data_IF_295152309736
#
_entry.id   IF_295152309736
#
_cell.length_a   1.000
_cell.length_b   1.000
_cell.length_c   1.000
_cell.angle_alpha   90.00
_cell.angle_beta   90.00
_cell.angle_gamma   90.00
#
_symmetry.space_group_name_H-M   'P 1'
#
loop_
_entity.id
_entity.type
_entity.pdbx_description
1 polymer ?
#
# COMPACT_ATOMS: atom_id res chain seq x y z
N UNK A 1 -7.54 -11.87 -2.04
CA UNK A 1 -7.11 -12.49 -0.86
C UNK A 1 -5.88 -11.45 -0.34
N UNK A 2 -5.42 -11.51 0.74
CA UNK A 2 -4.34 -10.63 1.23
C UNK A 2 -3.26 -12.04 1.57
N UNK A 3 -1.77 -11.16 0.65
CA UNK A 3 -0.59 -12.40 0.66
C UNK A 3 0.32 -11.54 1.10
N UNK A 4 1.39 -11.39 2.02
CA UNK A 4 3.00 -11.17 1.43
C UNK A 4 3.74 -11.70 1.01
N UNK A 5 4.79 -11.07 0.36
CA UNK A 5 5.59 -11.48 -0.34
C UNK A 5 6.45 -12.31 0.82
N UNK A 6 7.22 -13.41 0.26
CA UNK A 6 8.34 -13.59 1.14
C UNK A 6 9.19 -12.91 1.99
N UNK A 7 10.03 -12.76 2.92
CA UNK A 7 10.40 -11.67 3.94
C UNK A 7 10.47 -10.38 4.20
N UNK A 8 9.10 -10.37 3.66
CA UNK A 8 8.13 -8.89 4.34
C UNK A 8 8.06 -8.93 5.92
N UNK A 9 8.24 -7.54 6.57
CA UNK A 9 8.32 -7.94 8.12
C UNK A 9 7.12 -6.98 8.72
N UNK A 10 6.21 -7.34 9.07
CA UNK A 10 5.25 -6.33 9.72
C UNK A 10 4.88 -6.64 10.92
N UNK A 11 5.76 -6.79 11.65
CA UNK A 11 5.80 -6.51 13.40
C UNK A 11 6.31 -5.57 13.55
N UNK A 12 5.45 -4.24 14.18
CA UNK A 12 5.97 -2.31 14.62
C UNK A 12 4.68 -2.25 13.25
N UNK A 13 4.12 -2.59 12.74
CA UNK A 13 3.20 -2.19 11.73
C UNK A 13 2.13 -1.26 12.53
N UNK A 14 1.67 0.09 12.17
CA UNK A 14 0.99 1.19 12.89
C UNK A 14 -0.73 0.53 12.61
N UNK A 15 -1.24 0.77 13.57
CA UNK A 15 -2.71 0.58 13.19
C UNK A 15 -3.30 1.24 12.30
N UNK A 16 -3.00 2.51 11.48
CA UNK A 16 -3.39 3.01 10.57
C UNK A 16 -3.14 2.27 9.56
N UNK A 17 -1.72 1.78 8.82
CA UNK A 17 -1.71 0.89 7.91
C UNK A 17 -1.98 -0.10 8.11
N UNK A 18 -2.39 -0.42 9.45
CA UNK A 18 -3.36 -2.37 9.47
C UNK A 18 -5.01 -1.96 8.62
N UNK A 19 -5.15 -1.16 8.64
CA UNK A 19 -6.70 -0.35 8.40
C UNK A 19 -6.64 -0.22 6.98
N UNK A 20 -5.49 0.40 6.38
CA UNK A 20 -4.95 0.19 5.08
C UNK A 20 -4.91 -0.82 4.36
N UNK A 21 -4.14 -2.00 4.99
CA UNK A 21 -4.67 -3.13 4.12
C UNK A 21 -5.88 -3.37 3.80
N UNK A 22 -6.56 -3.25 5.15
CA UNK A 22 -7.97 -4.26 5.40
C UNK A 22 -8.53 -3.23 3.93
N UNK A 23 -8.54 -1.63 3.44
CA UNK A 23 -9.30 -1.78 2.90
C UNK A 23 -8.78 -1.25 1.29
N UNK A 24 -7.17 -1.85 1.53
CA UNK A 24 -6.43 -2.16 0.09
C UNK A 24 -7.38 -3.75 -0.31
N UNK A 25 -7.01 -4.60 0.50
CA UNK A 25 -7.72 -5.90 0.37
C UNK A 25 -8.86 -5.64 -0.18
N UNK A 26 -9.73 -5.19 -0.07
CA UNK A 26 -11.41 -4.86 0.02
C UNK A 26 -10.97 -3.69 -1.82
N UNK A 27 -10.20 -3.03 -2.07
CA UNK A 27 -10.02 -2.65 -3.44
C UNK A 27 -9.43 -3.49 -4.66
N UNK A 28 -8.70 -3.89 -4.11
CA UNK A 28 -7.96 -5.17 -4.89
C UNK A 28 -9.02 -6.24 -5.35
N UNK A 29 -9.80 -6.32 -4.14
CA UNK A 29 -10.81 -7.99 -4.60
C UNK A 29 -11.83 -7.27 -5.98
N UNK A 30 -12.26 -5.79 -5.21
CA UNK A 30 -13.63 -5.07 -6.48
C UNK A 30 -13.01 -4.94 -7.61
N UNK A 31 -11.35 -4.99 -8.23
CA UNK A 31 -10.82 -4.99 -9.37
C UNK A 31 -10.54 -6.78 -9.61
N UNK A 32 -11.19 -7.82 -9.12
CA UNK A 32 -10.71 -9.36 -9.06
C UNK A 32 -9.43 -9.74 -8.81
N UNK A 33 -8.47 -9.03 -8.24
CA UNK A 33 -7.32 -9.50 -7.48
C UNK A 33 -7.11 -9.36 -6.23
N UNK A 34 -6.04 -10.16 -5.92
CA UNK A 34 -5.33 -10.26 -4.95
C UNK A 34 -4.22 -9.27 -4.48
N UNK A 35 -4.47 -8.72 -2.99
CA UNK A 35 -4.07 -7.64 -2.56
C UNK A 35 -2.43 -8.09 -1.77
N UNK A 36 -1.22 -8.17 -2.43
CA UNK A 36 0.04 -8.60 -2.52
C UNK A 36 0.79 -7.55 -1.42
N UNK A 37 0.88 -7.42 -0.87
CA UNK A 37 2.06 -6.55 0.23
C UNK A 37 3.42 -6.79 0.01
N UNK A 38 4.44 -6.27 -1.08
CA UNK A 38 5.56 -6.28 -0.93
C UNK A 38 6.74 -5.10 -0.57
N UNK A 39 6.54 -4.75 0.63
CA UNK A 39 7.45 -4.00 1.42
C UNK A 39 6.60 -3.56 2.35
N UNK A 40 6.76 -3.25 4.16
CA UNK A 40 6.45 -2.88 5.11
C UNK A 40 7.69 -2.40 6.01
N UNK A 41 8.07 -3.40 6.97
CA UNK A 41 9.33 -2.82 7.92
C UNK A 41 10.58 -3.30 7.23
N UNK A 42 10.36 -3.66 6.36
CA UNK A 42 11.90 -4.33 5.74
C UNK A 42 12.19 -3.67 4.42
N UNK A 43 13.31 -3.91 3.83
CA UNK A 43 14.09 -3.44 2.81
C UNK A 43 14.98 -1.87 3.16
N UNK A 44 15.37 -1.39 1.90
CA UNK A 44 15.98 -0.20 2.03
C UNK A 44 15.06 0.82 1.57
N UNK A 45 14.67 2.04 2.12
CA UNK A 45 14.41 3.45 1.95
C UNK A 45 14.96 4.37 2.15
N UNK A 46 14.16 5.49 1.79
CA UNK A 46 15.07 6.61 1.38
C UNK A 46 14.99 7.39 3.21
N UNK A 47 15.84 7.54 3.53
CA UNK A 47 15.96 8.32 5.17
C UNK A 47 14.80 9.02 5.98
N UNK A 48 14.23 9.24 5.07
CA UNK A 48 12.76 10.27 5.44
C UNK A 48 11.55 9.27 5.45
N UNK A 49 12.00 8.00 5.03
CA UNK A 49 10.80 7.19 4.78
C UNK A 49 9.73 6.38 5.79
N UNK A 50 8.37 6.51 5.74
CA UNK A 50 8.04 5.98 7.00
C UNK A 50 7.43 4.49 7.14
N UNK A 51 8.00 3.65 6.00
CA UNK A 51 8.26 2.76 6.10
C UNK A 51 9.19 2.12 7.29
N UNK A 52 10.24 2.44 7.57
CA UNK A 52 10.82 2.25 9.18
C UNK A 52 9.74 2.63 10.68
N UNK A 53 9.23 3.37 10.38
CA UNK A 53 8.34 3.98 11.53
C UNK A 53 6.54 3.05 10.98
N UNK A 54 6.74 1.98 10.87
CA UNK A 54 5.54 0.77 10.20
C UNK A 54 4.14 1.90 9.88
N UNK A 55 4.60 3.45 9.44
CA UNK A 55 3.53 4.20 9.25
C UNK A 55 3.65 3.76 7.34
N UNK A 56 3.89 3.23 6.64
CA UNK A 56 3.77 3.01 4.85
C UNK A 56 3.66 1.44 4.42
N UNK A 57 3.17 1.37 3.63
CA UNK A 57 2.75 -0.33 3.11
C UNK A 57 2.99 0.29 1.53
N UNK A 58 3.56 -1.30 0.67
CA UNK A 58 3.88 -1.14 -0.53
C UNK A 58 3.18 -2.20 -0.84
N UNK A 59 2.62 -2.02 -2.16
CA UNK A 59 1.48 -2.98 -2.79
C UNK A 59 1.57 -3.61 -4.02
N UNK A 60 1.50 -4.38 -4.58
CA UNK A 60 2.05 -5.41 -6.22
C UNK A 60 1.22 -4.50 -6.69
N UNK A 61 1.85 -3.98 -8.38
CA UNK A 61 0.90 -3.54 -8.93
C UNK A 61 0.88 -4.43 -10.68
N UNK A 62 2.08 -5.12 -10.07
CA UNK A 62 2.63 -6.40 -11.80
C UNK A 62 1.38 -7.37 -11.98
N UNK A 63 0.55 -7.54 -11.27
CA UNK A 63 -0.64 -7.62 -11.85
C UNK A 63 -1.60 -7.26 -12.84
N UNK A 64 -2.00 -6.37 -12.87
CA UNK A 64 -2.83 -5.55 -13.17
C UNK A 64 -2.42 -5.26 -14.50
N UNK A 65 -2.98 -5.14 -15.65
CA UNK A 65 -3.02 -5.44 -17.17
C UNK A 65 -2.52 -4.04 -17.74
N UNK A 66 -2.63 -3.08 -17.09
CA UNK A 66 -2.19 -1.96 -17.72
C UNK A 66 -1.34 -0.79 -16.93
N UNK A 67 -1.26 -0.04 -17.24
CA UNK A 67 -0.68 1.58 -15.97
C UNK A 67 -1.97 1.92 -15.54
N UNK A 68 -3.07 2.00 -16.47
CA UNK A 68 -3.84 2.86 -16.11
C UNK A 68 -5.20 2.30 -15.29
N UNK A 69 -5.22 0.94 -15.32
CA UNK A 69 -5.68 -0.20 -14.05
C UNK A 69 -5.12 0.22 -12.86
N UNK A 70 -3.95 0.18 -12.61
CA UNK A 70 -3.18 0.52 -11.49
C UNK A 70 -3.11 1.89 -10.71
N UNK A 71 -3.58 2.73 -11.75
CA UNK A 71 -3.66 4.33 -11.59
C UNK A 71 -4.80 4.45 -10.93
N UNK A 72 -6.30 4.03 -11.51
CA UNK A 72 -7.45 3.76 -11.00
C UNK A 72 -7.86 2.97 -9.45
N UNK A 73 -6.35 1.73 -9.58
CA UNK A 73 -6.85 1.13 -8.17
C UNK A 73 -5.98 2.14 -7.56
N UNK A 74 -4.91 2.81 -7.50
CA UNK A 74 -4.48 4.01 -6.50
C UNK A 74 -5.43 5.25 -6.49
N UNK A 75 -6.07 5.83 -7.34
CA UNK A 75 -7.33 6.75 -7.01
C UNK A 75 -8.46 5.90 -5.92
N UNK A 76 -8.60 4.93 -5.83
CA UNK A 76 -9.81 4.47 -5.35
C UNK A 76 -8.82 3.83 -4.01
N UNK A 77 -7.82 3.71 -3.80
CA UNK A 77 -7.72 3.51 -2.37
C UNK A 77 -7.43 4.71 -1.63
N UNK A 78 -7.06 6.35 -2.19
CA UNK A 78 -6.99 7.52 -2.16
C UNK A 78 -8.61 7.61 -1.67
N UNK A 79 -9.23 7.49 -2.30
CA UNK A 79 -10.75 7.91 -2.23
C UNK A 79 -11.21 7.46 -0.99
N UNK A 80 -11.02 6.13 -0.67
CA UNK A 80 -11.52 5.37 0.41
C UNK A 80 -10.62 5.66 2.06
N UNK A 81 -9.49 5.97 1.67
CA UNK A 81 -8.66 5.97 2.83
C UNK A 81 -8.68 7.52 3.70
N UNK A 82 -9.16 8.51 2.44
CA UNK A 82 -9.26 9.35 2.58
C UNK A 82 -7.93 10.73 2.72
N UNK A 83 -7.90 11.90 3.29
CA UNK A 83 -7.33 12.34 3.42
C UNK A 83 -5.82 12.27 4.22
N UNK A 84 -5.37 11.82 4.73
CA UNK A 84 -4.84 11.80 5.39
C UNK A 84 -3.53 10.81 5.54
N UNK A 85 -3.82 10.20 3.88
CA UNK A 85 -3.44 8.49 3.43
C UNK A 85 -2.86 9.74 2.37
N UNK A 86 -1.21 9.20 1.80
CA UNK A 86 -1.16 9.62 1.02
C UNK A 86 -0.31 8.45 -0.08
N UNK A 87 -1.31 7.95 -0.90
CA UNK A 87 -1.33 6.95 -1.84
C UNK A 87 -0.38 7.38 -3.36
N UNK A 88 0.63 6.88 -3.27
CA UNK A 88 1.18 6.86 -4.80
C UNK A 88 1.30 5.62 -5.61
N UNK A 89 1.06 5.99 -6.86
CA UNK A 89 1.44 4.79 -8.23
C UNK A 89 3.19 5.07 -8.37
N UNK A 90 3.96 4.22 -7.74
CA UNK A 90 5.11 4.33 -8.24
C UNK A 90 4.98 3.44 -9.52
N UNK A 91 6.91 3.27 -9.97
CA UNK A 91 7.01 2.60 -10.91
C UNK A 91 6.69 0.71 -11.28
N UNK A 92 6.69 0.55 -9.91
CA UNK A 92 6.81 -0.95 -9.66
C UNK A 92 5.84 -1.43 -8.21
N UNK A 93 5.09 -0.62 -7.94
CA UNK A 93 4.13 -0.67 -6.86
C UNK A 93 3.36 0.70 -6.59
N UNK A 94 2.05 0.21 -5.82
CA UNK A 94 1.95 1.40 -4.57
C UNK A 94 2.20 1.59 -3.96
N UNK A 95 2.73 2.97 -3.55
CA UNK A 95 3.28 3.49 -1.91
C UNK A 95 2.04 3.99 -1.55
N UNK A 96 1.82 3.63 -0.02
CA UNK A 96 0.67 3.87 0.72
C UNK A 96 1.10 4.26 2.86
N UNK A 97 1.41 5.68 2.57
CA UNK A 97 1.89 6.23 3.69
C UNK A 97 0.42 6.60 4.69
N UNK A 98 0.50 6.74 6.12
CA UNK A 98 -0.13 7.40 6.59
C UNK A 98 0.84 8.89 6.87
N UNK A 99 -0.09 9.70 6.76
CA UNK A 99 0.86 11.14 6.67
C UNK A 99 -0.53 11.96 7.33
N UNK A 100 -0.83 12.48 8.74
CA UNK A 100 -2.00 13.22 8.79
C UNK A 100 -1.43 14.54 8.34
N UNK A 101 -2.37 15.26 7.77
CA UNK A 101 -1.77 17.03 7.48
C UNK A 101 -2.33 18.07 8.19
N UNK A 102 -1.25 18.61 8.93
CA UNK A 102 -1.25 19.46 10.36
C UNK A 102 -1.58 20.91 9.81
#
# INVERSE_FOLDING_TARGET
>A
MLKLKAGVVAQGLSTEIMLAVCVAQSVYASYGHDCVITSLLDGTHSSTSLHYSGNAVDLRTRIFESTSVAESVARDLGDCLGADYDVVLESDHIHVEYQPKR
#
